data_IF_056955177704
#
_entry.id   IF_056955177704
#
_cell.length_a   1.000
_cell.length_b   1.000
_cell.length_c   1.000
_cell.angle_alpha   90.00
_cell.angle_beta   90.00
_cell.angle_gamma   90.00
#
_symmetry.space_group_name_H-M   'P 1'
#
loop_
_entity.id
_entity.type
_entity.pdbx_description
1 polymer ?
#
# COMPACT_ATOMS: atom_id res chain seq x y z
N UNK A 1 4.67 -17.82 -14.19
CA UNK A 1 5.05 -16.70 -14.44
C UNK A 1 4.20 -15.62 -13.50
N UNK A 2 5.36 -15.25 -13.24
CA UNK A 2 5.01 -14.16 -11.66
C UNK A 2 4.48 -13.01 -12.37
N UNK A 3 3.33 -12.46 -12.18
CA UNK A 3 2.93 -11.24 -12.50
C UNK A 3 3.75 -10.29 -11.80
N UNK A 4 4.00 -9.24 -12.83
CA UNK A 4 5.01 -8.25 -12.12
C UNK A 4 4.59 -7.62 -10.60
N UNK A 5 4.70 -7.73 -9.11
CA UNK A 5 3.87 -7.05 -8.17
C UNK A 5 3.44 -6.06 -8.44
N UNK A 6 2.01 -5.91 -7.95
CA UNK A 6 1.14 -4.99 -8.34
C UNK A 6 0.83 -4.34 -7.01
N UNK A 7 0.46 -3.29 -6.82
CA UNK A 7 0.05 -2.34 -5.61
C UNK A 7 -0.43 -3.18 -4.57
N UNK A 8 -1.39 -4.28 -5.16
CA UNK A 8 -2.19 -5.12 -4.11
C UNK A 8 -1.10 -5.89 -3.46
N UNK A 9 0.26 -6.29 -3.74
CA UNK A 9 1.20 -7.31 -3.66
C UNK A 9 2.23 -6.13 -2.47
N UNK A 10 2.03 -5.37 -2.21
CA UNK A 10 2.94 -4.45 -1.50
C UNK A 10 1.91 -4.52 0.09
N UNK A 11 3.45 -4.65 1.15
CA UNK A 11 2.87 -4.54 2.30
C UNK A 11 2.06 -2.58 2.76
N UNK A 12 1.76 -2.45 3.70
CA UNK A 12 0.90 -1.40 3.87
C UNK A 12 2.30 -0.24 3.94
N UNK A 13 3.38 -0.79 5.17
CA UNK A 13 4.45 -0.17 4.93
C UNK A 13 5.23 0.22 4.16
N UNK A 14 5.52 -0.79 2.95
CA UNK A 14 6.02 -0.32 1.83
C UNK A 14 5.47 0.68 0.71
N UNK A 15 3.57 0.35 0.48
CA UNK A 15 2.86 1.51 0.14
C UNK A 15 2.77 2.68 1.08
N UNK A 16 2.90 3.02 1.97
CA UNK A 16 2.51 4.25 3.05
C UNK A 16 4.25 4.98 2.72
N UNK A 17 5.54 4.37 2.82
CA UNK A 17 6.30 5.05 2.61
C UNK A 17 7.18 5.26 1.60
N UNK A 18 6.55 4.57 0.00
CA UNK A 18 6.77 5.04 -1.04
C UNK A 18 5.47 6.21 -1.43
N UNK A 19 4.62 6.37 -0.91
CA UNK A 19 3.51 7.19 -1.38
C UNK A 19 2.40 7.56 -0.13
N UNK A 20 3.20 8.39 0.41
CA UNK A 20 2.72 8.73 1.89
C UNK A 20 1.25 9.53 1.43
N UNK A 21 1.24 10.00 0.08
CA UNK A 21 -0.06 10.50 -0.12
C UNK A 21 -1.28 9.75 -0.27
N UNK A 22 -1.27 8.45 -0.36
CA UNK A 22 -2.37 7.50 0.13
C UNK A 22 -2.83 7.17 1.55
N UNK A 23 -1.74 8.04 2.47
CA UNK A 23 -2.33 7.65 3.76
C UNK A 23 -3.90 8.52 4.48
N UNK A 24 -4.19 9.52 3.70
CA UNK A 24 -5.60 9.92 4.03
C UNK A 24 -6.69 9.26 3.77
N UNK A 25 -6.27 8.45 2.53
CA UNK A 25 -7.52 7.57 1.90
C UNK A 25 -7.22 5.93 2.60
N UNK A 26 -6.34 5.63 3.19
CA UNK A 26 -6.57 4.79 4.34
C UNK A 26 -7.14 5.12 5.55
N UNK A 27 -7.41 6.12 5.94
CA UNK A 27 -8.12 6.79 7.15
C UNK A 27 -9.36 7.06 6.49
N UNK A 28 -9.39 7.45 5.50
CA UNK A 28 -11.27 7.68 5.01
C UNK A 28 -11.73 6.25 4.96
N UNK A 29 -11.19 5.19 4.51
CA UNK A 29 -11.64 4.03 4.90
C UNK A 29 -12.06 3.08 6.05
N UNK A 30 -10.90 4.07 6.84
CA UNK A 30 -11.31 3.39 8.84
C UNK A 30 -10.01 2.78 9.06
N UNK A 31 -8.97 2.12 8.03
CA UNK A 31 -8.20 1.59 8.19
C UNK A 31 -7.07 2.24 9.27
N UNK A 32 -7.01 1.58 10.41
CA UNK A 32 -6.05 1.93 11.66
C UNK A 32 -4.05 1.74 10.92
N UNK A 33 -4.08 1.21 10.28
CA UNK A 33 -3.02 1.17 9.61
C UNK A 33 -1.52 2.38 9.88
N UNK A 34 -1.69 3.21 9.89
CA UNK A 34 -0.51 4.24 9.94
C UNK A 34 -0.03 4.38 10.84
N UNK A 35 -0.91 3.54 11.84
CA UNK A 35 -0.44 3.16 13.28
C UNK A 35 -0.05 1.98 14.24
N UNK A 36 -0.20 0.96 13.29
CA UNK A 36 -0.38 -0.61 13.25
C UNK A 36 1.20 -1.59 13.45
N UNK A 37 1.45 -2.13 14.50
CA UNK A 37 2.64 -2.52 14.48
C UNK A 37 2.88 -3.89 13.25
N UNK A 38 1.44 -3.91 12.78
CA UNK A 38 1.55 -5.56 11.62
C UNK A 38 1.56 -4.65 10.25
N UNK A 39 1.62 -3.68 9.86
CA UNK A 39 1.79 -2.68 8.50
C UNK A 39 2.99 -2.95 7.83
N UNK A 40 3.90 -3.60 8.08
CA UNK A 40 5.06 -3.95 7.66
C UNK A 40 4.93 -5.82 6.84
N UNK A 41 3.57 -6.12 7.81
CA UNK A 41 3.44 -7.80 7.59
C UNK A 41 2.45 -7.69 6.76
N UNK A 42 1.10 -6.90 6.90
CA UNK A 42 0.13 -7.18 5.96
C UNK A 42 -0.18 -6.34 4.82
N UNK A 43 -0.24 -7.21 3.28
CA UNK A 43 -0.40 -6.26 2.54
C UNK A 43 -1.60 -5.77 2.00
N UNK A 44 -1.72 -4.87 0.82
CA UNK A 44 -3.10 -3.90 0.84
C UNK A 44 -4.11 -5.28 0.29
N UNK A 45 -3.98 -5.97 -0.20
CA UNK A 45 -4.68 -6.99 -0.77
C UNK A 45 -5.56 -7.58 0.73
N UNK A 46 -4.51 -8.37 2.17
CA UNK A 46 -4.95 -8.65 3.35
C UNK A 46 -5.57 -7.55 3.91
N UNK A 47 -5.18 -6.22 3.63
CA UNK A 47 -6.40 -5.20 4.52
C UNK A 47 -7.78 -5.18 3.60
N UNK A 48 -7.79 -5.07 2.75
CA UNK A 48 -8.99 -5.05 1.77
C UNK A 48 -10.05 -6.34 2.34
N UNK A 49 -9.28 -7.07 2.21
CA UNK A 49 -9.79 -8.53 2.76
C UNK A 49 -10.33 -8.27 3.73
N UNK A 50 -9.66 -8.14 5.43
CA UNK A 50 -9.94 -8.25 6.48
C UNK A 50 -10.88 -7.37 6.74
N UNK A 51 -10.84 -5.54 6.25
CA UNK A 51 -11.84 -4.53 6.43
C UNK A 51 -13.31 -4.99 5.34
N UNK A 52 -13.19 -6.09 4.46
CA UNK A 52 -14.42 -6.12 3.74
C UNK A 52 -14.54 -4.86 2.33
N UNK A 53 -13.35 -4.33 2.03
CA UNK A 53 -13.16 -3.48 1.22
C UNK A 53 -12.92 -4.18 -0.67
N UNK A 54 -13.94 -3.64 -1.57
CA UNK A 54 -13.70 -4.42 -2.53
C UNK A 54 -12.00 -3.45 -3.25
N UNK A 55 -11.37 -4.99 -3.44
CA UNK A 55 -10.10 -4.70 -3.59
C UNK A 55 -9.80 -3.65 -4.65
N UNK A 56 -10.31 -3.44 -5.94
CA UNK A 56 -10.02 -2.83 -7.01
C UNK A 56 -10.85 -1.07 -6.95
N UNK A 57 -12.02 -1.08 -6.27
CA UNK A 57 -12.06 0.04 -5.88
C UNK A 57 -11.17 0.56 -5.06
N UNK A 58 -10.73 0.02 -3.89
CA UNK A 58 -9.41 0.18 -2.90
C UNK A 58 -8.10 0.99 -3.82
N UNK A 59 -7.56 -0.22 -4.41
CA UNK A 59 -6.66 0.45 -5.20
C UNK A 59 -7.00 0.92 -6.36
N UNK A 60 -8.04 1.45 -6.87
CA UNK A 60 -8.52 2.57 -7.62
C UNK A 60 -8.21 3.94 -6.98
N UNK A 61 -8.71 4.16 -5.70
CA UNK A 61 -8.60 5.31 -4.61
C UNK A 61 -7.33 5.31 -4.45
N UNK A 62 -6.50 4.00 -4.20
CA UNK A 62 -4.60 4.83 -3.73
C UNK A 62 -4.09 5.09 -4.96
N UNK A 63 -4.49 4.85 -5.91
CA UNK A 63 -3.73 5.37 -7.60
C UNK A 63 -4.33 6.62 -7.91
N UNK A 64 -5.36 6.77 -7.42
CA UNK A 64 -6.18 8.64 -7.60
C UNK A 64 -5.06 9.43 -6.23
N UNK A 65 -5.15 8.91 -5.69
CA UNK A 65 -4.18 9.50 -4.24
C UNK A 65 -2.91 9.79 -4.45
N UNK A 66 -2.35 8.86 -5.25
CA UNK A 66 -0.74 9.30 -5.68
C UNK A 66 -0.50 10.32 -6.69
N UNK A 67 -1.57 10.00 -7.56
CA UNK A 67 -1.03 11.26 -8.32
C UNK A 67 0.17 11.01 -9.83
N UNK A 68 0.49 9.66 -9.40
CA UNK A 68 1.94 9.20 -10.11
C UNK A 68 1.53 8.50 -10.81
N UNK A 69 1.62 8.45 -12.68
CA UNK A 69 0.55 7.30 -12.98
C UNK A 69 2.31 6.40 -13.39
N UNK A 70 3.23 6.15 -12.71
CA UNK A 70 4.37 5.24 -12.65
C UNK A 70 5.30 6.26 -12.31
N UNK A 71 5.81 5.48 -10.80
CA UNK A 71 7.56 5.58 -10.83
C UNK A 71 8.18 4.22 -10.46
N UNK A 72 8.88 3.59 -11.33
CA UNK A 72 9.95 2.50 -10.36
C UNK A 72 10.67 2.75 -9.21
N UNK A 73 9.85 1.75 -8.20
CA UNK A 73 10.33 1.90 -6.57
C UNK A 73 12.08 1.25 -6.76
N UNK A 74 12.86 1.67 -7.32
CA UNK A 74 14.19 1.53 -6.76
C UNK A 74 14.52 1.15 -5.21
N UNK A 75 15.13 -0.05 -5.09
CA UNK A 75 15.51 -0.60 -4.09
C UNK A 75 16.11 -0.14 -2.81
N UNK A 76 15.36 0.59 -1.46
CA UNK A 76 16.47 1.26 -0.77
C UNK A 76 16.69 -0.20 0.29
N UNK A 77 18.03 -0.56 -0.72
CA UNK A 77 18.75 -1.37 0.28
C UNK A 77 19.93 -0.74 1.18
N UNK A 78 19.04 -0.18 2.45
CA UNK A 78 19.85 0.34 3.31
C UNK A 78 20.67 -0.88 4.11
N UNK A 79 21.50 -1.69 3.56
CA UNK A 79 22.27 -2.03 4.41
C UNK A 79 23.69 -1.51 4.95
N UNK A 80 23.37 -0.74 6.26
CA UNK A 80 24.40 -0.91 7.09
C UNK A 80 24.67 -1.64 7.65
N UNK A 81 25.73 -1.96 7.72
CA UNK A 81 27.12 -3.01 8.77
C UNK A 81 26.85 -4.26 8.58
#
# INVERSE_FOLDING_TARGET
MAAPPTLADLTMAELMSGRPAVVPVLLRHGLACPGCAMAPFMTVREAAEAYGLELDVFLGDLAAADGRTGHSIETVSTESR
#
